data_IF_143437617620
#
_entry.id   IF_143437617620
#
_cell.length_a   1.000
_cell.length_b   1.000
_cell.length_c   1.000
_cell.angle_alpha   90.00
_cell.angle_beta   90.00
_cell.angle_gamma   90.00
#
_symmetry.space_group_name_H-M   'P 1'
#
loop_
_entity.id
_entity.type
_entity.pdbx_description
1 polymer ?
#
# COMPACT_ATOMS: atom_id res chain seq x y z
N UNK A 1 -23.45 -26.44 45.79
CA UNK A 1 -23.11 -27.21 44.69
C UNK A 1 -24.13 -26.70 43.09
N UNK A 2 -25.92 -25.96 43.34
CA UNK A 2 -26.17 -25.72 42.69
C UNK A 2 -25.76 -24.70 41.88
N UNK A 3 -25.46 -23.57 42.73
CA UNK A 3 -25.23 -22.28 42.07
C UNK A 3 -23.91 -22.08 40.68
N UNK A 4 -23.19 -22.98 40.97
CA UNK A 4 -22.21 -23.01 40.23
C UNK A 4 -21.91 -23.78 38.58
N UNK A 5 -23.68 -24.21 38.56
CA UNK A 5 -23.85 -24.92 37.59
C UNK A 5 -24.61 -24.20 36.75
N UNK A 6 -25.28 -23.37 37.16
CA UNK A 6 -25.68 -22.06 36.87
C UNK A 6 -24.55 -21.21 35.95
N UNK A 7 -23.42 -20.56 36.73
CA UNK A 7 -22.99 -19.96 36.63
C UNK A 7 -21.81 -20.42 35.26
N UNK A 8 -21.69 -21.66 35.09
CA UNK A 8 -20.59 -22.45 34.23
C UNK A 8 -21.36 -22.52 32.80
N UNK A 9 -23.23 -22.61 32.75
CA UNK A 9 -23.94 -22.55 32.06
C UNK A 9 -24.07 -21.18 31.29
N UNK A 10 -24.21 -20.29 32.33
CA UNK A 10 -24.06 -18.83 31.46
C UNK A 10 -22.96 -18.13 30.94
N UNK A 11 -21.80 -19.46 30.88
CA UNK A 11 -20.71 -18.70 30.46
C UNK A 11 -20.64 -19.69 29.00
N UNK A 12 -20.94 -21.05 29.12
CA UNK A 12 -21.46 -21.27 27.74
C UNK A 12 -22.00 -21.06 26.83
N UNK A 13 -23.01 -20.60 27.49
CA UNK A 13 -24.24 -19.85 26.52
C UNK A 13 -23.39 -18.70 25.51
N UNK A 14 -22.17 -18.32 26.54
CA UNK A 14 -21.59 -16.77 25.38
C UNK A 14 -20.83 -16.75 24.45
N UNK A 15 -20.31 -18.31 23.74
CA UNK A 15 -19.39 -18.75 23.15
C UNK A 15 -20.30 -19.08 21.55
N UNK A 16 -21.46 -18.17 21.55
CA UNK A 16 -22.10 -18.29 20.49
C UNK A 16 -21.07 -17.63 19.19
N UNK A 17 -20.15 -18.38 18.14
CA UNK A 17 -20.24 -18.13 17.14
C UNK A 17 -20.36 -16.66 16.12
N UNK A 18 -18.93 -16.55 16.47
CA UNK A 18 -18.98 -15.40 15.31
C UNK A 18 -18.79 -15.62 13.85
N UNK A 19 -20.11 -15.45 13.27
CA UNK A 19 -19.94 -16.23 11.75
C UNK A 19 -19.40 -15.18 10.93
N UNK A 20 -18.31 -15.47 10.57
CA UNK A 20 -17.38 -14.70 9.23
C UNK A 20 -18.34 -13.85 7.82
N UNK A 21 -19.83 -13.56 8.70
CA UNK A 21 -20.59 -12.87 7.24
C UNK A 21 -19.70 -11.81 6.80
N UNK A 22 -19.48 -12.48 5.86
CA UNK A 22 -18.51 -11.82 3.81
C UNK A 22 -19.95 -10.94 3.87
N UNK A 23 -19.43 -9.95 3.54
CA UNK A 23 -19.87 -8.80 2.62
C UNK A 23 -20.48 -9.30 1.71
N UNK A 24 -21.65 -9.74 0.68
CA UNK A 24 -21.48 -10.63 -0.46
C UNK A 24 -21.81 -9.11 -1.18
N UNK A 25 -21.58 -9.08 -2.54
CA UNK A 25 -21.32 -8.49 -3.32
C UNK A 25 -22.78 -7.24 -4.05
N UNK A 26 -23.16 -8.67 -4.07
CA UNK A 26 -24.17 -8.39 -4.93
C UNK A 26 -25.43 -7.89 -3.93
N UNK A 27 -25.52 -7.81 -2.72
CA UNK A 27 -26.39 -6.59 -1.57
C UNK A 27 -25.65 -5.10 -1.63
N UNK A 28 -24.72 -4.72 -2.65
CA UNK A 28 -24.10 -3.45 -2.53
C UNK A 28 -23.97 -2.54 -3.32
N UNK A 29 -23.97 -3.79 -4.74
CA UNK A 29 -23.97 -3.44 -6.18
C UNK A 29 -25.30 -3.94 -7.04
N UNK A 30 -26.21 -2.90 -7.36
CA UNK A 30 -26.67 -3.60 -8.19
C UNK A 30 -26.46 -3.98 -9.21
N UNK A 31 -27.39 -5.11 -10.10
CA UNK A 31 -26.92 -5.14 -11.58
C UNK A 31 -25.13 -5.80 -12.10
N UNK A 32 -24.63 -6.43 -11.40
CA UNK A 32 -23.53 -7.07 -11.65
C UNK A 32 -23.62 -8.54 -12.65
N UNK A 33 -23.08 -8.25 -13.70
CA UNK A 33 -23.23 -9.13 -14.96
C UNK A 33 -22.19 -10.80 -14.62
N UNK A 34 -22.96 -11.10 -14.70
CA UNK A 34 -22.48 -12.82 -14.76
C UNK A 34 -20.88 -12.94 -15.27
N UNK A 35 -21.08 -12.68 -16.37
CA UNK A 35 -19.52 -12.45 -17.44
C UNK A 35 -19.22 -10.96 -17.59
N UNK A 36 -17.66 -10.78 -17.97
CA UNK A 36 -17.02 -9.73 -18.46
C UNK A 36 -17.74 -9.40 -19.64
N UNK A 37 -17.87 -7.83 -20.28
CA UNK A 37 -18.34 -7.70 -21.95
C UNK A 37 -17.73 -8.60 -22.94
N UNK A 38 -15.93 -8.78 -22.53
CA UNK A 38 -15.33 -9.65 -23.49
C UNK A 38 -15.40 -10.99 -23.17
N UNK A 39 -15.38 -12.30 -23.34
CA UNK A 39 -14.56 -13.27 -23.36
C UNK A 39 -14.02 -13.13 -23.31
N UNK A 40 -13.44 -14.16 -22.10
CA UNK A 40 -12.31 -14.33 -21.38
C UNK A 40 -11.39 -15.69 -22.40
N UNK A 41 -10.05 -15.99 -22.85
CA UNK A 41 -10.02 -17.22 -22.58
C UNK A 41 -9.89 -17.89 -21.35
N UNK A 42 -10.03 -19.34 -21.45
CA UNK A 42 -10.11 -20.74 -20.66
C UNK A 42 -9.23 -20.34 -19.47
N UNK A 43 -9.22 -21.03 -18.38
CA UNK A 43 -8.99 -20.91 -16.86
C UNK A 43 -7.84 -21.59 -17.27
N UNK A 44 -6.66 -20.60 -16.71
CA UNK A 44 -5.65 -20.93 -16.11
C UNK A 44 -5.13 -20.60 -14.78
N UNK A 45 -4.88 -21.30 -13.66
CA UNK A 45 -4.29 -20.78 -12.27
C UNK A 45 -3.20 -20.01 -13.05
N UNK A 46 -2.94 -18.57 -12.51
CA UNK A 46 -1.88 -17.92 -12.47
C UNK A 46 -0.98 -18.02 -11.17
N UNK A 47 -0.20 -18.63 -11.39
CA UNK A 47 1.38 -18.75 -10.52
C UNK A 47 1.19 -17.64 -9.37
N UNK A 48 1.13 -17.74 -8.58
CA UNK A 48 1.95 -16.35 -7.14
C UNK A 48 3.17 -15.86 -8.03
N UNK A 49 4.13 -16.38 -8.69
CA UNK A 49 5.29 -15.71 -9.67
C UNK A 49 5.08 -15.83 -11.05
N UNK A 50 3.88 -14.82 -11.25
CA UNK A 50 3.07 -14.84 -12.81
C UNK A 50 4.58 -14.27 -13.80
N UNK A 51 5.24 -13.41 -13.13
CA UNK A 51 6.52 -12.99 -14.37
C UNK A 51 7.31 -13.90 -14.78
N UNK A 52 7.51 -14.86 -14.36
CA UNK A 52 8.02 -16.02 -14.87
C UNK A 52 7.09 -16.85 -16.60
N UNK A 53 6.54 -16.40 -16.94
CA UNK A 53 5.60 -16.75 -17.96
C UNK A 53 6.38 -15.63 -18.77
N UNK A 54 7.17 -14.75 -18.68
CA UNK A 54 8.02 -13.69 -19.74
C UNK A 54 9.03 -14.91 -20.05
N UNK A 55 9.35 -15.87 -18.93
CA UNK A 55 11.02 -16.49 -19.77
C UNK A 55 11.82 -15.96 -19.92
N UNK A 56 12.19 -14.62 -19.21
CA UNK A 56 13.01 -13.77 -19.11
C UNK A 56 13.82 -13.99 -17.90
N UNK A 57 14.99 -14.68 -17.60
CA UNK A 57 15.75 -15.21 -16.63
C UNK A 57 16.30 -13.85 -15.56
N UNK A 58 16.78 -13.07 -16.12
CA UNK A 58 17.59 -11.63 -16.34
C UNK A 58 16.30 -10.67 -15.18
N UNK A 59 15.05 -10.82 -16.00
CA UNK A 59 14.22 -9.87 -15.53
C UNK A 59 13.53 -10.57 -13.95
N UNK A 60 13.25 -12.60 -13.88
CA UNK A 60 13.33 -12.98 -12.75
C UNK A 60 14.58 -12.81 -11.61
N UNK A 61 15.72 -12.54 -12.35
CA UNK A 61 16.94 -12.16 -11.30
C UNK A 61 16.78 -10.48 -10.25
N UNK A 62 16.22 -9.63 -11.32
CA UNK A 62 15.89 -8.49 -11.19
C UNK A 62 14.97 -8.57 -10.01
N UNK A 63 13.82 -8.97 -9.89
CA UNK A 63 12.61 -9.42 -9.30
C UNK A 63 12.67 -10.09 -7.91
N UNK A 64 13.44 -11.29 -8.17
CA UNK A 64 14.03 -11.79 -6.73
C UNK A 64 14.90 -11.02 -6.24
N UNK A 65 15.91 -9.80 -6.42
CA UNK A 65 16.90 -9.01 -6.12
C UNK A 65 15.45 -7.95 -5.22
N UNK A 66 15.10 -7.64 -5.97
CA UNK A 66 13.85 -6.73 -5.70
C UNK A 66 12.61 -6.33 -4.64
N UNK A 67 12.40 -7.99 -4.35
CA UNK A 67 11.74 -8.74 -3.62
C UNK A 67 12.42 -8.72 -2.40
N UNK A 68 13.73 -9.13 -1.98
CA UNK A 68 14.72 -9.15 -1.16
C UNK A 68 14.99 -8.18 -0.45
N UNK A 69 14.93 -6.60 -1.27
CA UNK A 69 16.24 -5.91 -0.65
C UNK A 69 15.19 -4.50 -0.82
N UNK A 70 14.27 -4.38 -1.28
CA UNK A 70 13.46 -3.28 -1.71
C UNK A 70 13.20 -2.52 -0.59
N UNK A 71 13.65 -1.19 -0.08
CA UNK A 71 12.92 -0.68 1.00
C UNK A 71 11.54 0.03 1.35
N UNK A 72 10.79 -0.20 0.33
CA UNK A 72 9.33 0.12 0.43
C UNK A 72 8.55 -1.16 1.13
N UNK A 73 9.13 -2.34 0.16
CA UNK A 73 8.08 -3.54 0.88
C UNK A 73 9.18 -3.85 2.14
N UNK A 74 10.03 -3.46 2.58
CA UNK A 74 10.24 -3.41 4.24
C UNK A 74 9.68 -2.81 5.39
N UNK A 75 9.41 -1.39 4.82
CA UNK A 75 8.99 -0.26 5.53
C UNK A 75 7.14 -0.65 5.32
N UNK A 76 6.72 -1.60 4.02
CA UNK A 76 5.35 -1.94 4.77
C UNK A 76 5.09 -2.90 5.49
N UNK A 77 6.28 -3.96 5.42
CA UNK A 77 6.14 -4.89 6.22
C UNK A 77 6.22 -4.42 8.03
N UNK A 78 7.02 -3.32 8.16
CA UNK A 78 7.23 -2.78 9.46
C UNK A 78 5.83 -2.36 9.65
N UNK A 79 5.26 -1.60 8.87
CA UNK A 79 3.55 -0.59 9.29
C UNK A 79 2.62 -2.26 9.71
N UNK A 80 2.82 -3.28 8.72
CA UNK A 80 2.17 -4.66 9.34
C UNK A 80 2.52 -4.80 10.47
N UNK A 81 3.39 -5.34 11.51
CA UNK A 81 3.91 -5.20 12.70
C UNK A 81 3.32 -4.09 13.54
N UNK A 82 3.19 -3.38 12.99
CA UNK A 82 2.78 -2.24 14.08
C UNK A 82 1.35 -2.26 14.19
N UNK A 83 0.66 -2.41 13.06
CA UNK A 83 -0.86 -2.65 13.28
C UNK A 83 -0.79 -4.16 13.65
N UNK A 84 -0.06 -4.81 14.06
CA UNK A 84 -0.31 -6.11 15.04
C UNK A 84 0.07 -5.30 16.01
N UNK A 85 0.82 -5.21 16.63
CA UNK A 85 1.25 -4.46 18.35
C UNK A 85 0.10 -3.62 18.68
N UNK A 86 -0.73 -2.76 18.13
CA UNK A 86 -2.10 -2.16 18.14
C UNK A 86 -3.07 -2.91 18.32
N UNK A 87 -3.42 -4.25 17.51
CA UNK A 87 -4.84 -5.04 17.66
C UNK A 87 -3.85 -5.48 19.39
N UNK A 88 -2.35 -6.38 20.02
CA UNK A 88 -1.78 -6.49 20.92
C UNK A 88 -2.63 -5.77 22.68
N UNK A 89 -2.48 -4.14 22.06
CA UNK A 89 -3.04 -3.33 22.94
C UNK A 89 -4.52 -2.91 23.20
N UNK A 90 -5.25 -3.47 21.91
CA UNK A 90 -6.40 -3.23 21.95
C UNK A 90 -7.37 -4.55 22.74
N UNK A 91 -6.77 -5.84 22.76
CA UNK A 91 -6.94 -6.63 23.31
C UNK A 91 -6.39 -6.83 25.10
N UNK A 92 -5.61 -6.05 25.02
CA UNK A 92 -4.70 -6.22 26.57
C UNK A 92 -6.18 -4.95 27.57
N UNK A 93 -7.06 -4.29 26.92
CA UNK A 93 -7.50 -3.65 27.74
C UNK A 93 -9.07 -4.79 28.17
N UNK A 94 -9.09 -5.98 27.85
CA UNK A 94 -9.58 -6.69 28.13
C UNK A 94 -9.10 -7.48 29.64
N UNK A 95 -7.94 -7.23 30.04
CA UNK A 95 -7.50 -7.93 31.25
C UNK A 95 -6.94 -7.10 32.08
N UNK A 96 -6.37 -7.17 33.69
CA UNK A 96 -6.15 -6.28 34.56
C UNK A 96 -4.98 -5.61 34.56
N UNK A 97 -5.09 -4.63 34.96
CA UNK A 97 -3.13 -4.09 34.75
C UNK A 97 -2.89 -3.85 36.02
N UNK A 98 -1.52 -4.25 36.36
CA UNK A 98 -1.08 -4.22 37.68
C UNK A 98 0.39 -3.84 37.35
N UNK A 99 0.63 -2.59 38.79
CA UNK A 99 1.44 -1.70 38.43
C UNK A 99 2.29 -1.39 40.26
N UNK A 100 3.46 -1.13 39.84
CA UNK A 100 4.48 -1.08 41.35
C UNK A 100 4.37 0.43 41.51
N UNK A 101 4.09 1.22 42.50
CA UNK A 101 4.11 2.37 42.78
C UNK A 101 5.18 2.82 43.77
N UNK A 102 6.19 3.22 44.24
CA UNK A 102 7.27 3.93 45.48
C UNK A 102 6.82 5.47 45.13
N UNK A 103 6.88 6.22 46.75
CA UNK A 103 6.67 7.39 46.33
C UNK A 103 7.10 7.76 47.61
N UNK A 104 8.23 9.05 47.90
CA UNK A 104 8.43 10.00 49.17
C UNK A 104 7.65 11.07 48.48
N UNK A 105 7.14 11.76 49.76
CA UNK A 105 6.58 13.23 49.68
C UNK A 105 6.66 13.45 51.31
N UNK A 106 7.06 14.84 51.25
CA UNK A 106 7.03 15.51 52.51
C UNK A 106 6.37 17.17 51.91
N UNK A 107 5.58 17.29 53.05
CA UNK A 107 4.43 18.34 52.88
C UNK A 107 3.85 19.13 54.31
N UNK A 108 4.48 20.18 54.33
CA UNK A 108 4.15 21.25 55.77
C UNK A 108 2.76 21.38 55.28
N UNK A 109 2.01 21.34 56.62
CA UNK A 109 0.41 21.61 56.99
C UNK A 109 0.32 22.75 58.12
N UNK A 110 -0.52 23.44 57.85
CA UNK A 110 -0.92 24.24 58.88
C UNK A 110 -2.24 23.57 59.73
N UNK A 111 -2.11 23.66 60.94
CA UNK A 111 -3.15 23.55 62.34
C UNK A 111 -4.33 23.87 61.92
N UNK A 112 -4.89 25.08 60.72
CA UNK A 112 -5.98 26.06 60.95
C UNK A 112 -7.35 25.38 60.39
N UNK A 113 -6.92 24.24 59.78
CA UNK A 113 -8.28 23.17 59.24
C UNK A 113 -8.39 22.16 60.40
N UNK A 114 -7.80 21.80 61.29
CA UNK A 114 -7.69 21.27 62.42
C UNK A 114 -8.63 21.16 63.77
N UNK A 115 -9.68 20.10 63.85
CA UNK A 115 -10.50 20.60 65.09
C UNK A 115 -10.10 20.79 66.01
N UNK A 116 -10.57 22.26 67.03
CA UNK A 116 -10.00 22.18 68.05
C UNK A 116 -9.81 21.32 68.94
N UNK A 117 -10.76 20.20 69.15
CA UNK A 117 -10.37 19.10 69.96
C UNK A 117 -8.99 18.14 69.83
N UNK A 118 -8.59 18.07 68.39
CA UNK A 118 -7.28 17.58 68.12
C UNK A 118 -6.09 18.10 68.27
N UNK A 119 -5.92 19.43 68.09
CA UNK A 119 -5.17 20.85 68.02
C UNK A 119 -4.80 20.76 69.63
N UNK A 120 -5.63 20.29 70.59
CA UNK A 120 -5.12 20.03 72.27
C UNK A 120 -4.49 18.92 72.33
N UNK A 121 -4.64 18.11 71.56
CA UNK A 121 -4.40 16.51 71.62
C UNK A 121 -2.96 16.21 71.55
N UNK A 122 -2.56 17.20 70.34
CA UNK A 122 -0.94 17.62 69.33
C UNK A 122 -0.58 18.64 70.23
N UNK A 123 -0.62 19.11 71.33
CA UNK A 123 0.27 19.91 72.68
C UNK A 123 0.42 21.46 71.67
N UNK A 124 -0.57 21.55 70.76
CA UNK A 124 -1.03 23.34 70.81
C UNK A 124 -1.85 24.02 70.59
N UNK A 125 -1.65 25.27 71.49
CA UNK A 125 -2.73 26.41 71.93
C UNK A 125 -3.75 26.89 71.03
N UNK A 126 -5.18 26.75 71.37
CA UNK A 126 -6.25 26.82 70.50
C UNK A 126 -5.79 28.18 69.53
N UNK A 127 -5.39 29.25 69.78
CA UNK A 127 -5.05 30.39 68.88
C UNK A 127 -4.00 30.61 68.17
N UNK A 128 -3.20 30.18 68.12
CA UNK A 128 -1.84 29.66 67.25
C UNK A 128 -1.46 28.78 66.65
N UNK A 129 -1.68 29.33 65.07
CA UNK A 129 -1.51 28.72 63.91
C UNK A 129 -0.37 28.05 63.55
N UNK A 130 -0.03 26.71 63.94
CA UNK A 130 1.64 25.96 63.75
C UNK A 130 1.11 25.36 62.57
N UNK A 131 2.35 25.01 61.88
CA UNK A 131 3.00 24.06 60.56
C UNK A 131 3.68 23.08 61.41
N UNK A 132 3.18 21.78 60.72
CA UNK A 132 3.92 20.70 60.98
C UNK A 132 4.07 19.94 59.95
N UNK A 133 5.47 19.40 59.78
CA UNK A 133 6.06 18.77 58.41
C UNK A 133 5.17 17.15 58.33
N UNK A 134 4.76 17.18 57.44
CA UNK A 134 4.32 15.18 57.11
C UNK A 134 5.05 14.77 56.21
N UNK A 135 5.67 13.72 56.81
CA UNK A 135 6.68 13.03 55.97
C UNK A 135 5.51 11.61 55.34
N UNK A 136 5.46 11.27 54.25
CA UNK A 136 5.01 9.78 53.88
C UNK A 136 5.60 8.98 52.91
N UNK A 137 6.24 7.83 53.12
CA UNK A 137 6.87 7.06 52.21
C UNK A 137 5.74 5.75 51.73
N UNK A 138 5.64 5.53 50.59
CA UNK A 138 4.98 4.20 50.35
C UNK A 138 5.57 3.53 49.26
N UNK A 139 5.37 2.00 49.54
CA UNK A 139 5.36 0.75 48.15
C UNK A 139 4.10 0.34 48.22
N UNK A 140 3.15 0.09 46.98
CA UNK A 140 2.49 -0.42 46.87
C UNK A 140 2.11 -1.34 45.36
N UNK A 141 1.68 -2.03 45.54
CA UNK A 141 1.27 -3.29 44.04
C UNK A 141 -0.37 -2.74 44.10
N UNK A 142 -0.98 -2.28 42.97
CA UNK A 142 -1.90 -1.94 42.75
C UNK A 142 -2.73 -2.90 41.10
N UNK A 143 -4.18 -2.78 41.12
CA UNK A 143 -4.26 -3.32 40.41
C UNK A 143 -5.89 -2.88 39.42
N UNK A 144 -6.01 -2.79 38.30
CA UNK A 144 -6.99 -1.90 38.06
C UNK A 144 -7.82 -2.79 36.76
N UNK A 145 -8.92 -3.50 36.50
CA UNK A 145 -9.52 -4.15 36.22
C UNK A 145 -11.69 -3.39 35.76
N UNK A 146 -11.27 -2.87 34.01
CA UNK A 146 -12.82 -2.57 33.79
C UNK A 146 -13.16 -3.93 33.26
N UNK A 147 -14.05 -4.47 34.01
CA UNK A 147 -14.76 -5.52 33.59
C UNK A 147 -15.95 -4.95 32.43
N UNK A 148 -15.82 -6.07 31.26
CA UNK A 148 -16.01 -5.87 29.91
C UNK A 148 -17.87 -6.09 29.95
N UNK A 149 -18.60 -6.04 30.55
CA UNK A 149 -20.32 -6.34 31.01
C UNK A 149 -21.04 -6.02 29.73
N UNK A 150 -21.20 -4.98 29.16
CA UNK A 150 -21.52 -4.59 27.79
C UNK A 150 -20.96 -5.17 26.81
N UNK A 151 -19.54 -5.43 26.87
CA UNK A 151 -18.58 -6.01 25.59
C UNK A 151 -17.91 -4.53 24.76
N UNK A 152 -17.96 -3.44 25.57
CA UNK A 152 -17.41 -2.36 24.89
C UNK A 152 -15.49 -2.54 24.56
N UNK A 153 -14.96 -3.56 25.45
CA UNK A 153 -13.54 -3.53 25.17
C UNK A 153 -13.24 -4.87 24.49
N UNK A 154 -14.46 -5.54 24.34
CA UNK A 154 -14.62 -6.78 23.17
C UNK A 154 -14.87 -6.17 21.73
N UNK A 155 -15.77 -4.95 21.48
CA UNK A 155 -15.55 -4.28 20.01
C UNK A 155 -14.24 -3.84 20.06
N UNK A 156 -13.66 -3.20 21.36
CA UNK A 156 -12.24 -2.82 20.77
C UNK A 156 -11.26 -3.54 20.21
N UNK A 157 -11.08 -4.60 21.09
CA UNK A 157 -10.32 -5.52 20.35
C UNK A 157 -10.87 -6.55 19.00
N UNK A 158 -12.37 -6.47 18.60
CA UNK A 158 -12.54 -7.02 17.42
C UNK A 158 -12.16 -5.86 16.18
N UNK A 159 -12.20 -4.65 16.34
CA UNK A 159 -12.06 -3.43 15.75
C UNK A 159 -10.64 -3.25 15.45
N UNK A 160 -9.86 -3.63 16.53
CA UNK A 160 -7.93 -3.95 16.52
C UNK A 160 -7.83 -5.07 15.48
N UNK A 161 -8.14 -6.27 15.44
CA UNK A 161 -7.65 -7.77 14.92
C UNK A 161 -8.21 -7.37 13.64
N UNK A 162 -9.04 -6.78 13.50
CA UNK A 162 -9.55 -6.22 11.69
C UNK A 162 -9.11 -5.35 11.26
N UNK A 163 -8.43 -4.53 11.99
CA UNK A 163 -7.71 -3.72 11.58
C UNK A 163 -6.18 -3.90 11.16
N UNK A 164 -5.92 -5.02 12.52
CA UNK A 164 -4.04 -5.78 11.63
C UNK A 164 -4.54 -6.59 10.27
N UNK A 165 -5.78 -6.85 10.35
CA UNK A 165 -6.15 -8.42 8.81
C UNK A 165 -6.45 -6.79 7.99
N UNK A 166 -6.50 -6.24 7.70
CA UNK A 166 -6.71 -5.18 6.63
C UNK A 166 -5.19 -4.68 6.48
N UNK A 167 -4.24 -4.49 7.34
CA UNK A 167 -2.93 -4.10 6.72
C UNK A 167 -2.06 -5.23 6.68
N UNK A 168 -2.61 -6.32 6.77
CA UNK A 168 -2.01 -7.41 6.38
C UNK A 168 -2.32 -7.83 4.69
N UNK A 169 -3.56 -7.56 4.28
CA UNK A 169 -3.92 -7.52 3.02
C UNK A 169 -3.22 -6.51 1.98
N UNK A 170 -3.69 -5.00 2.93
CA UNK A 170 -2.72 -4.16 2.05
C UNK A 170 -1.11 -4.40 1.81
N UNK A 171 -0.58 -4.97 2.97
CA UNK A 171 1.33 -5.46 2.28
C UNK A 171 0.92 -6.25 1.28
N UNK A 172 -0.07 -7.23 1.36
CA UNK A 172 0.23 -8.24 0.22
C UNK A 172 -0.14 -7.85 -0.84
N UNK A 173 -1.64 -7.03 -1.17
CA UNK A 173 -1.80 -6.04 -2.59
C UNK A 173 -0.44 -5.17 -2.56
N UNK A 174 0.12 -4.38 -1.61
CA UNK A 174 1.32 -3.45 -2.33
C UNK A 174 2.49 -4.05 -2.71
N UNK A 175 2.98 -5.41 -1.59
CA UNK A 175 3.89 -6.02 -2.62
C UNK A 175 3.72 -6.77 -4.33
N UNK A 176 2.30 -6.90 -4.30
CA UNK A 176 1.88 -7.15 -5.85
C UNK A 176 2.18 -6.23 -6.30
N UNK A 177 1.74 -4.75 -6.07
CA UNK A 177 1.41 -3.64 -7.35
C UNK A 177 2.70 -3.05 -7.35
N UNK A 178 3.84 -3.13 -6.27
CA UNK A 178 5.10 -2.48 -6.35
C UNK A 178 5.99 -3.77 -6.85
N UNK A 179 6.00 -5.13 -7.30
CA UNK A 179 6.32 -6.05 -7.88
C UNK A 179 6.00 -5.34 -9.20
N UNK A 180 4.62 -5.29 -9.76
CA UNK A 180 3.95 -5.36 -10.52
C UNK A 180 4.71 -3.75 -11.63
N UNK A 181 4.62 -2.75 -10.62
CA UNK A 181 5.65 -1.74 -11.05
C UNK A 181 7.48 -1.46 -11.52
N UNK A 182 7.77 -2.83 -10.82
CA UNK A 182 9.17 -2.66 -11.07
C UNK A 182 9.44 -3.57 -11.96
N UNK A 183 8.33 -4.33 -12.48
CA UNK A 183 8.86 -5.36 -13.82
C UNK A 183 8.14 -4.23 -15.04
N UNK A 184 7.23 -3.33 -14.93
CA UNK A 184 6.98 -2.55 -16.10
C UNK A 184 8.26 -1.29 -16.30
N UNK A 185 8.84 -1.68 -15.68
CA UNK A 185 10.23 -0.14 -15.42
C UNK A 185 11.03 -1.11 -15.89
N UNK A 186 11.71 -2.64 -15.80
CA UNK A 186 12.42 -3.40 -16.44
C UNK A 186 11.98 -3.07 -18.20
N UNK A 187 10.23 -3.24 -18.10
CA UNK A 187 10.57 -3.57 -19.90
C UNK A 187 10.74 -1.60 -20.44
N UNK A 188 10.01 -0.98 -19.23
CA UNK A 188 10.70 0.66 -20.05
C UNK A 188 11.94 0.81 -20.28
N UNK A 189 13.35 0.09 -19.63
CA UNK A 189 14.34 0.30 -20.05
C UNK A 189 14.40 -0.52 -21.44
N UNK A 190 14.13 -1.81 -21.54
CA UNK A 190 14.28 -2.28 -22.88
C UNK A 190 13.60 -1.68 -23.71
N UNK A 191 12.52 -0.68 -23.81
CA UNK A 191 11.74 0.39 -24.91
C UNK A 191 12.77 1.30 -25.13
N UNK A 192 13.44 2.01 -24.16
CA UNK A 192 14.31 3.40 -23.96
C UNK A 192 15.95 2.59 -24.45
N UNK A 193 16.25 1.15 -24.79
CA UNK A 193 17.69 0.59 -25.54
C UNK A 193 17.06 0.58 -26.77
N UNK A 194 15.98 0.01 -27.26
CA UNK A 194 15.71 0.00 -28.31
C UNK A 194 15.49 1.56 -28.85
N UNK A 195 14.76 2.09 -28.23
CA UNK A 195 14.91 3.80 -28.99
C UNK A 195 16.20 4.50 -29.17
N UNK A 196 16.86 4.26 -28.19
CA UNK A 196 18.31 4.87 -28.54
C UNK A 196 19.04 4.34 -29.49
N UNK A 197 18.84 2.49 -29.97
CA UNK A 197 18.99 1.68 -30.45
C UNK A 197 18.80 2.55 -32.32
N UNK A 198 17.61 3.11 -32.20
CA UNK A 198 16.98 3.14 -33.57
C UNK A 198 17.28 4.56 -33.81
N UNK A 199 17.86 5.42 -32.70
CA UNK A 199 18.19 6.91 -33.04
C UNK A 199 19.40 6.53 -33.69
N UNK A 200 20.47 5.94 -33.02
CA UNK A 200 21.71 5.72 -33.03
C UNK A 200 21.95 5.42 -34.65
N UNK A 201 21.28 4.37 -35.60
CA UNK A 201 20.92 4.34 -37.29
C UNK A 201 20.31 5.64 -37.31
N UNK A 202 19.55 6.05 -36.78
CA UNK A 202 19.22 7.52 -38.08
C UNK A 202 20.09 8.11 -38.06
N UNK A 203 20.68 8.66 -36.86
CA UNK A 203 21.67 9.55 -36.82
C UNK A 203 22.99 8.84 -37.21
N UNK A 204 23.56 7.34 -37.83
CA UNK A 204 24.28 7.26 -39.29
C UNK A 204 23.79 7.42 -40.31
N UNK A 205 22.40 7.42 -40.81
CA UNK A 205 21.98 7.41 -41.94
C UNK A 205 21.61 9.12 -42.50
N UNK A 206 21.46 9.95 -40.87
CA UNK A 206 21.59 11.30 -41.32
C UNK A 206 22.94 11.75 -41.29
N UNK A 207 24.16 10.97 -41.16
CA UNK A 207 25.83 11.34 -41.46
C UNK A 207 25.76 10.66 -42.78
N UNK A 208 25.60 9.68 -43.52
CA UNK A 208 25.35 9.37 -44.29
C UNK A 208 25.18 10.19 -45.42
N UNK A 209 23.82 11.22 -45.62
CA UNK A 209 23.83 11.77 -46.24
C UNK A 209 24.25 13.10 -46.87
N UNK A 210 24.92 13.31 -45.02
CA UNK A 210 25.38 14.74 -44.93
C UNK A 210 26.58 14.75 -45.59
N UNK A 211 27.65 13.78 -45.31
CA UNK A 211 28.78 13.17 -46.16
C UNK A 211 28.78 13.35 -47.67
N UNK A 212 27.70 13.19 -48.15
CA UNK A 212 27.38 12.80 -49.49
C UNK A 212 26.49 14.02 -49.99
N UNK A 213 26.08 14.40 -49.33
CA UNK A 213 25.73 16.30 -50.07
C UNK A 213 26.96 17.54 -49.81
N UNK A 214 28.22 16.96 -48.79
CA UNK A 214 29.33 17.89 -48.94
C UNK A 214 30.15 17.46 -49.60
N UNK A 215 30.39 15.95 -50.33
CA UNK A 215 30.82 15.84 -52.01
C UNK A 215 30.17 16.38 -52.83
N UNK A 216 29.06 16.72 -53.47
CA UNK A 216 28.61 16.88 -54.32
C UNK A 216 28.31 18.67 -54.24
N UNK A 217 28.18 19.04 -52.85
CA UNK A 217 28.78 20.60 -53.39
C UNK A 217 29.76 21.21 -53.32
N UNK A 218 31.10 20.07 -53.02
CA UNK A 218 32.05 20.55 -53.44
C UNK A 218 32.52 20.45 -55.09
N UNK A 219 31.76 19.95 -55.13
CA UNK A 219 31.50 19.50 -57.11
C UNK A 219 30.48 20.54 -57.90
N UNK A 220 30.57 21.10 -56.81
CA UNK A 220 29.39 22.06 -57.56
C UNK A 220 27.95 21.69 -58.08
N UNK A 221 27.39 20.54 -57.41
CA UNK A 221 26.35 19.93 -58.22
C UNK A 221 25.08 20.01 -56.96
N UNK A 222 24.95 20.46 -55.94
CA UNK A 222 23.66 21.18 -55.46
C UNK A 222 24.48 22.44 -54.85
N UNK A 223 23.17 22.51 -54.29
CA UNK A 223 23.39 24.28 -53.68
C UNK A 223 23.38 24.12 -52.36
N UNK A 224 23.75 25.45 -51.77
CA UNK A 224 24.29 25.77 -50.09
C UNK A 224 23.29 25.20 -49.31
N UNK A 225 21.99 25.91 -49.62
CA UNK A 225 20.76 25.67 -48.73
C UNK A 225 20.62 24.09 -48.81
N UNK A 226 20.73 22.98 -49.64
CA UNK A 226 20.94 21.67 -49.48
C UNK A 226 21.51 20.93 -48.79
N UNK A 227 22.88 21.16 -49.04
CA UNK A 227 23.64 20.96 -47.74
C UNK A 227 23.28 21.58 -46.29
N UNK A 228 23.21 22.43 -46.11
CA UNK A 228 22.20 23.41 -44.49
C UNK A 228 21.44 22.59 -44.31
N UNK A 229 20.42 21.88 -45.06
CA UNK A 229 19.09 20.98 -44.67
C UNK A 229 19.84 19.61 -44.44
N UNK A 230 20.62 18.70 -44.93
CA UNK A 230 21.44 17.95 -44.47
C UNK A 230 21.90 17.79 -43.22
N UNK A 231 22.86 19.60 -42.96
CA UNK A 231 23.58 19.23 -41.90
C UNK A 231 22.62 19.68 -40.56
N UNK A 232 21.54 20.31 -40.60
CA UNK A 232 20.20 20.58 -39.81
C UNK A 232 19.90 19.61 -39.62
N UNK A 233 19.55 18.23 -40.25
CA UNK A 233 18.62 16.88 -40.11
C UNK A 233 20.27 15.96 -39.23
N UNK A 234 21.69 16.04 -39.49
CA UNK A 234 21.96 15.55 -38.85
C UNK A 234 22.48 15.99 -37.30
N UNK A 235 22.52 17.34 -37.07
CA UNK A 235 22.56 17.64 -35.94
C UNK A 235 21.02 17.67 -34.73
N UNK A 236 20.06 17.17 -35.55
CA UNK A 236 18.78 17.04 -35.16
C UNK A 236 18.59 15.66 -34.24
N UNK A 237 19.46 15.29 -35.06
CA UNK A 237 19.23 13.22 -35.09
C UNK A 237 20.13 13.33 -33.92
N UNK A 238 21.36 13.73 -34.26
CA UNK A 238 22.57 13.58 -32.92
C UNK A 238 21.74 14.18 -31.58
N UNK A 239 21.34 15.04 -31.77
CA UNK A 239 20.54 15.56 -29.81
C UNK A 239 19.46 15.00 -29.74
N UNK A 240 18.71 13.82 -30.93
CA UNK A 240 17.57 12.68 -30.25
C UNK A 240 18.33 11.62 -29.87
N UNK A 241 19.95 11.28 -30.34
CA UNK A 241 20.16 10.10 -29.77
C UNK A 241 20.49 10.41 -28.64
N UNK A 242 21.22 11.60 -28.21
CA UNK A 242 21.88 11.64 -27.00
C UNK A 242 20.79 11.80 -26.11
N UNK A 243 19.62 12.47 -26.05
CA UNK A 243 18.35 12.19 -25.46
C UNK A 243 17.84 11.06 -24.87
N UNK A 244 17.45 10.01 -25.99
CA UNK A 244 17.41 8.96 -26.17
C UNK A 244 18.57 8.06 -25.11
N UNK A 245 19.67 8.14 -25.25
CA UNK A 245 20.82 7.61 -24.48
C UNK A 245 20.95 7.97 -22.95
N UNK A 246 20.27 9.37 -22.64
CA UNK A 246 20.36 10.14 -21.27
C UNK A 246 19.02 9.59 -20.87
N UNK A 247 17.28 9.02 -21.47
CA UNK A 247 16.59 8.47 -20.67
C UNK A 247 16.77 6.91 -20.06
N UNK A 248 17.29 6.13 -21.19
CA UNK A 248 17.94 4.77 -20.97
C UNK A 248 18.75 4.97 -19.79
N UNK A 249 19.57 5.69 -19.34
CA UNK A 249 20.46 5.77 -18.24
C UNK A 249 19.71 5.87 -17.38
N UNK A 250 18.75 6.96 -17.09
CA UNK A 250 18.11 7.69 -16.04
C UNK A 250 17.51 6.27 -15.48
N UNK A 251 16.38 5.35 -16.29
CA UNK A 251 15.23 3.74 -16.31
C UNK A 251 16.46 3.16 -15.43
N UNK A 252 17.89 2.97 -15.96
CA UNK A 252 18.53 1.95 -15.44
C UNK A 252 19.06 2.33 -14.15
N UNK A 253 19.35 3.40 -13.75
CA UNK A 253 19.14 3.98 -11.89
C UNK A 253 18.20 4.33 -11.41
N UNK A 254 17.08 4.44 -11.45
CA UNK A 254 16.01 4.17 -11.23
C UNK A 254 15.63 2.69 -10.69
N UNK A 255 16.00 1.81 -11.82
CA UNK A 255 15.88 0.09 -11.44
C UNK A 255 16.41 -0.11 -10.30
N UNK A 256 18.15 0.54 -10.06
CA UNK A 256 19.67 0.31 -9.38
C UNK A 256 18.66 1.19 -7.88
N UNK A 257 18.22 1.74 -7.80
CA UNK A 257 17.51 2.34 -6.18
C UNK A 257 16.61 0.85 -6.10
N UNK A 258 15.67 0.81 -6.87
CA UNK A 258 14.64 -0.40 -6.14
C UNK A 258 15.26 -1.46 -5.66
N UNK A 259 16.51 -1.87 -6.17
CA UNK A 259 16.62 -2.93 -5.53
C UNK A 259 18.20 -2.41 -4.51
N UNK A 260 17.99 -1.23 -4.01
CA UNK A 260 18.96 -1.45 -2.85
C UNK A 260 20.73 -0.95 -3.08
N UNK A 261 20.77 -0.73 -4.81
CA UNK A 261 22.20 -0.79 -5.06
C UNK A 261 22.44 0.87 -5.54
N UNK A 262 23.81 0.95 -5.46
CA UNK A 262 24.29 2.32 -5.71
C UNK A 262 23.54 2.80 -7.11
N UNK A 263 23.29 3.90 -7.91
CA UNK A 263 22.44 4.17 -9.11
C UNK A 263 23.92 4.08 -10.19
N UNK A 264 24.72 2.88 -10.18
CA UNK A 264 25.86 2.98 -11.71
C UNK A 264 24.65 2.70 -12.95
N UNK A 265 25.34 2.71 -13.85
CA UNK A 265 24.76 1.80 -15.13
C UNK A 265 24.97 0.70 -15.51
N UNK A 266 25.17 -0.36 -14.29
CA UNK A 266 25.37 -1.74 -14.84
C UNK A 266 23.92 -2.54 -14.40
N UNK A 267 22.83 -2.75 -15.37
CA UNK A 267 22.01 -3.31 -14.92
C UNK A 267 21.64 -4.57 -16.93
N UNK A 268 21.49 -5.49 -16.09
CA UNK A 268 21.50 -6.74 -17.17
C UNK A 268 20.39 -6.62 -17.58
N UNK A 269 19.72 -6.41 -18.79
CA UNK A 269 18.51 -6.58 -19.51
C UNK A 269 18.33 -7.50 -20.29
N UNK A 270 16.85 -8.02 -21.05
CA UNK A 270 16.78 -8.91 -21.81
C UNK A 270 17.34 -7.63 -22.98
N UNK A 271 17.31 -7.89 -24.70
CA UNK A 271 17.77 -7.06 -25.84
C UNK A 271 16.16 -6.88 -26.30
N UNK A 272 15.64 -8.01 -26.70
CA UNK A 272 13.90 -7.60 -26.74
C UNK A 272 12.88 -7.99 -25.91
N UNK A 273 12.22 -7.58 -26.33
CA UNK A 273 10.82 -7.69 -25.35
C UNK A 273 10.37 -9.70 -25.41
N UNK A 274 9.70 -9.97 -24.97
CA UNK A 274 9.54 -11.33 -24.82
C UNK A 274 8.28 -11.53 -25.75
N UNK A 275 8.59 -13.02 -26.79
CA UNK A 275 7.54 -13.83 -27.63
C UNK A 275 6.33 -13.41 -27.20
N UNK A 276 6.23 -14.38 -25.83
CA UNK A 276 4.84 -14.69 -25.21
C UNK A 276 5.13 -13.86 -23.84
N UNK A 277 3.70 -13.82 -23.85
CA UNK A 277 3.14 -12.84 -22.41
C UNK A 277 2.19 -13.69 -21.84
N UNK A 278 1.97 -13.43 -20.35
CA UNK A 278 1.09 -14.18 -19.67
C UNK A 278 -0.38 -13.76 -19.88
N UNK A 279 -0.50 -15.32 -19.65
CA UNK A 279 -1.91 -15.63 -20.23
C UNK A 279 -3.04 -15.22 -19.09
N UNK A 280 -4.04 -14.47 -19.14
CA UNK A 280 -5.65 -14.33 -18.45
C UNK A 280 -5.95 -15.34 -17.57
N UNK A 281 -6.04 -15.18 -16.03
CA UNK A 281 -7.24 -15.64 -15.39
C UNK A 281 -8.37 -15.88 -16.18
N UNK A 282 -9.29 -17.12 -16.47
CA UNK A 282 -10.27 -16.93 -16.14
C UNK A 282 -11.29 -16.62 -15.10
N UNK A 283 -12.12 -15.12 -14.50
CA UNK A 283 -12.36 -15.02 -13.14
C UNK A 283 -13.65 -14.24 -13.98
N UNK A 284 -15.03 -14.66 -13.11
CA UNK A 284 -16.49 -14.48 -13.12
C UNK A 284 -15.94 -12.59 -12.14
N UNK A 285 -16.78 -11.99 -12.75
CA UNK A 285 -16.87 -10.48 -12.01
C UNK A 285 -17.50 -10.79 -10.71
N UNK A 286 -18.26 -11.71 -10.05
CA UNK A 286 -18.42 -11.91 -8.46
C UNK A 286 -17.12 -12.59 -7.85
N UNK A 287 -16.74 -12.94 -8.46
CA UNK A 287 -14.91 -13.64 -7.63
C UNK A 287 -14.49 -12.74 -7.23
N UNK A 288 -13.89 -12.08 -7.78
CA UNK A 288 -13.00 -10.62 -7.55
C UNK A 288 -12.93 -10.02 -6.20
N UNK A 289 -14.08 -10.33 -5.89
CA UNK A 289 -13.86 -9.46 -4.22
C UNK A 289 -13.63 -10.83 -3.42
N UNK A 290 -13.21 -11.87 -4.36
CA UNK A 290 -12.74 -12.81 -2.91
C UNK A 290 -11.14 -13.12 -3.35
N UNK A 291 -10.89 -12.72 -4.05
CA UNK A 291 -9.39 -12.54 -4.99
C UNK A 291 -8.56 -11.45 -4.83
N UNK A 292 -9.16 -10.10 -4.82
CA UNK A 292 -8.55 -8.89 -4.61
C UNK A 292 -7.80 -8.94 -2.90
N UNK A 293 -7.08 -8.55 -2.60
CA UNK A 293 -6.04 -8.19 -1.80
C UNK A 293 -6.56 -6.58 -0.99
N UNK A 294 -6.75 -5.80 -2.12
CA UNK A 294 -7.46 -4.68 -1.40
C UNK A 294 -8.86 -4.85 -1.31
N UNK A 295 -9.38 -5.04 -1.86
CA UNK A 295 -10.95 -5.26 -1.48
C UNK A 295 -11.24 -6.38 -0.21
N UNK A 296 -10.52 -6.95 0.00
CA UNK A 296 -10.40 -7.97 1.18
C UNK A 296 -9.86 -7.01 2.15
N UNK A 297 -8.92 -6.09 2.21
CA UNK A 297 -8.52 -5.18 2.91
C UNK A 297 -9.45 -3.91 3.62
N UNK A 298 -10.27 -3.73 2.14
CA UNK A 298 -11.31 -2.65 2.54
C UNK A 298 -12.47 -3.42 3.37
N UNK A 299 -12.76 -4.52 3.04
CA UNK A 299 -14.05 -5.50 3.50
C UNK A 299 -13.87 -5.15 5.13
N UNK A 300 -12.54 -5.40 5.74
CA UNK A 300 -11.70 -6.05 6.96
C UNK A 300 -12.12 -4.23 7.55
N UNK A 301 -11.49 -2.96 7.06
CA UNK A 301 -11.92 -2.00 7.49
C UNK A 301 -13.20 -1.40 7.28
N UNK A 302 -14.25 -1.77 7.35
CA UNK A 302 -15.60 -1.81 6.97
C UNK A 302 -15.74 -2.73 8.73
N UNK A 303 -15.75 -4.17 8.58
CA UNK A 303 -15.54 -4.37 9.75
C UNK A 303 -15.26 -3.89 10.80
N UNK A 304 -13.82 -3.31 11.05
CA UNK A 304 -13.44 -2.88 12.01
C UNK A 304 -14.07 -1.27 12.31
N UNK A 305 -14.57 -0.51 11.67
CA UNK A 305 -15.72 0.40 11.44
C UNK A 305 -16.71 0.13 12.24
N UNK A 306 -17.42 -1.00 11.66
CA UNK A 306 -18.24 -1.47 12.30
C UNK A 306 -18.35 -1.71 13.88
N UNK A 307 -17.47 -2.32 14.15
CA UNK A 307 -17.14 -2.51 15.65
C UNK A 307 -16.61 -1.26 16.37
N UNK A 308 -16.22 -0.70 16.03
CA UNK A 308 -15.51 0.73 16.46
C UNK A 308 -16.77 1.64 16.58
N UNK A 309 -18.65 1.89 15.88
CA UNK A 309 -19.02 1.71 15.89
C UNK A 309 -20.23 1.34 17.36
N UNK A 310 -20.21 0.07 17.38
CA UNK A 310 -20.63 -0.61 18.44
C UNK A 310 -19.79 -0.29 19.86
N UNK A 311 -18.41 0.03 19.81
CA UNK A 311 -17.79 0.59 20.65
C UNK A 311 -17.96 1.88 21.36
N UNK A 312 -18.15 2.58 20.42
CA UNK A 312 -19.05 4.30 21.08
C UNK A 312 -20.37 3.90 21.74
N UNK A 313 -20.99 3.21 21.41
CA UNK A 313 -22.27 3.29 21.43
C UNK A 313 -22.46 2.54 22.87
N UNK A 314 -21.58 1.57 23.34
CA UNK A 314 -21.64 1.02 24.29
C UNK A 314 -20.72 2.11 25.29
N UNK A 315 -20.36 2.90 24.99
CA UNK A 315 -19.22 3.96 25.91
C UNK A 315 -20.28 4.56 26.49
N UNK A 316 -21.56 4.86 26.55
CA UNK A 316 -22.97 5.24 26.72
C UNK A 316 -23.15 4.58 28.05
N UNK A 317 -23.02 3.74 28.53
CA UNK A 317 -23.32 2.35 29.35
C UNK A 317 -22.31 2.68 30.34
N UNK A 318 -23.04 2.74 31.77
CA UNK A 318 -22.05 2.17 33.16
C UNK A 318 -21.10 1.51 33.41
N UNK A 319 -19.88 1.65 33.25
CA UNK A 319 -18.83 0.98 33.72
C UNK A 319 -18.79 0.48 35.36
N UNK A 320 -17.89 -0.31 34.89
CA UNK A 320 -17.72 -1.30 36.38
C UNK A 320 -15.95 -1.60 36.20
N UNK A 321 -15.45 -1.24 37.76
CA UNK A 321 -14.25 -1.34 38.05
C UNK A 321 -13.65 -1.86 38.85
N UNK A 322 -12.94 -3.42 39.31
CA UNK A 322 -12.57 -3.70 40.29
C UNK A 322 -11.09 -2.78 40.24
N UNK A 323 -10.73 -2.61 41.73
CA UNK A 323 -9.65 -2.13 41.97
C UNK A 323 -9.00 -2.86 43.39
N UNK A 324 -8.06 -2.51 42.98
CA UNK A 324 -6.85 -3.44 44.63
C UNK A 324 -5.83 -3.10 44.76
N UNK A 325 -5.15 -2.91 45.74
CA UNK A 325 -3.90 -2.71 45.86
C UNK A 325 -3.73 -3.32 47.42
N UNK A 326 -1.97 -3.62 47.39
CA UNK A 326 -1.06 -4.11 48.42
C UNK A 326 -0.29 -3.42 48.86
N UNK A 327 0.65 -3.25 50.24
CA UNK A 327 1.78 -2.45 50.11
C UNK A 327 2.23 -2.41 51.48
N UNK A 328 3.05 -1.66 51.58
CA UNK A 328 3.21 -0.60 52.94
C UNK A 328 3.36 1.16 52.82
N UNK A 329 2.75 1.90 53.79
CA UNK A 329 2.56 3.46 54.14
C UNK A 329 3.12 3.95 55.07
N UNK A 330 4.39 4.22 55.12
CA UNK A 330 4.86 4.74 57.02
C UNK A 330 4.91 6.75 56.36
N UNK A 331 4.97 6.99 57.78
CA UNK A 331 5.59 8.33 58.03
C UNK A 331 7.30 8.23 58.47
N UNK A 332 7.88 7.23 58.45
CA UNK A 332 9.23 6.77 58.61
C UNK A 332 9.48 5.86 57.23
N UNK A 333 11.20 6.50 57.27
CA UNK A 333 11.86 5.40 56.21
C UNK A 333 12.08 3.64 56.09
N UNK A 334 11.12 2.91 57.35
CA UNK A 334 11.61 1.93 57.56
C UNK A 334 10.16 1.14 56.57
N UNK A 335 10.10 1.48 55.34
CA UNK A 335 9.00 0.84 54.78
C UNK A 335 8.37 -0.87 55.05
N UNK A 336 9.79 -1.30 54.87
CA UNK A 336 9.56 -3.13 54.86
C UNK A 336 9.43 -4.01 56.61
N UNK A 337 8.61 -3.19 57.44
CA UNK A 337 8.43 -3.65 58.63
C UNK A 337 6.91 -4.16 58.53
N UNK A 338 6.93 -5.02 58.75
CA UNK A 338 5.35 -5.81 58.72
C UNK A 338 4.01 -4.55 59.32
N UNK A 339 4.62 -3.88 60.49
CA UNK A 339 3.64 -2.60 60.81
C UNK A 339 2.91 -2.36 60.01
N UNK A 340 3.78 -1.33 59.12
CA UNK A 340 3.54 -0.49 58.04
C UNK A 340 2.47 -1.15 56.78
N UNK A 341 2.01 -2.49 56.64
CA UNK A 341 1.17 -3.05 55.79
C UNK A 341 0.09 -2.27 55.51
N UNK A 342 -0.39 -1.94 54.66
CA UNK A 342 -1.48 -1.91 54.11
C UNK A 342 -2.19 -2.62 53.15
N UNK A 343 -3.68 -2.81 52.89
CA UNK A 343 -4.29 -3.31 51.51
C UNK A 343 -5.59 -2.50 51.48
N UNK A 344 -6.09 -2.36 50.08
CA UNK A 344 -7.66 -1.92 49.81
C UNK A 344 -8.09 -2.39 48.82
N UNK A 345 -9.42 -2.95 48.66
CA UNK A 345 -10.22 -4.00 47.65
C UNK A 345 -11.74 -2.97 46.96
N UNK A 346 -11.87 -2.72 46.54
CA UNK A 346 -13.28 -1.92 46.02
C UNK A 346 -13.67 -2.42 44.68
N UNK A 347 -14.81 -1.84 44.63
CA UNK A 347 -15.82 -2.22 43.10
C UNK A 347 -16.03 -0.81 42.95
N UNK A 348 -15.47 0.01 42.21
CA UNK A 348 -16.29 1.30 41.22
C UNK A 348 -17.11 0.64 39.96
N UNK A 349 -18.64 1.51 40.20
CA UNK A 349 -19.10 2.01 38.96
C UNK A 349 -19.51 3.41 38.66
N UNK A 350 -19.10 3.77 37.49
CA UNK A 350 -19.30 5.20 36.65
C UNK A 350 -20.58 4.92 35.88
N UNK A 351 -21.18 5.73 35.76
CA UNK A 351 -22.70 6.33 34.76
C UNK A 351 -22.11 7.76 34.40
N UNK A 352 -22.15 8.08 33.02
CA UNK A 352 -21.85 9.18 32.71
C UNK A 352 -23.42 10.09 32.37
N UNK A 353 -23.68 10.76 32.96
CA UNK A 353 -24.62 11.27 33.36
C UNK A 353 -24.91 12.52 32.05
N UNK A 354 -23.70 13.07 32.59
CA UNK A 354 -23.72 14.85 31.76
C UNK A 354 -22.20 14.93 31.78
N UNK A 355 -21.89 15.11 30.03
CA UNK A 355 -20.39 15.70 29.42
C UNK A 355 -20.38 16.31 28.41
N UNK A 356 -21.25 17.47 28.61
CA UNK A 356 -21.38 18.42 27.63
C UNK A 356 -21.84 17.71 25.98
N UNK A 357 -22.25 16.80 26.06
CA UNK A 357 -22.48 15.77 24.21
C UNK A 357 -21.44 15.12 23.64
N UNK A 358 -19.95 14.99 24.52
CA UNK A 358 -18.98 14.26 24.14
C UNK A 358 -19.14 13.17 23.80
N UNK A 359 -19.62 12.18 24.51
CA UNK A 359 -20.18 10.68 24.32
C UNK A 359 -21.36 11.20 23.23
N UNK A 360 -22.03 11.58 23.02
CA UNK A 360 -23.38 11.52 22.36
C UNK A 360 -22.49 12.13 20.41
N UNK A 361 -21.44 12.99 20.40
CA UNK A 361 -20.49 13.00 18.98
C UNK A 361 -19.69 12.41 19.13
N UNK A 362 -19.01 11.31 19.96
CA UNK A 362 -18.48 10.33 19.29
C UNK A 362 -19.35 8.90 18.74
N UNK A 363 -20.53 8.66 19.24
CA UNK A 363 -21.38 7.89 19.04
C UNK A 363 -21.51 8.30 17.12
N UNK A 364 -21.97 9.97 17.10
CA UNK A 364 -22.38 10.49 15.89
C UNK A 364 -20.98 9.96 14.63
N UNK A 365 -19.80 10.42 15.27
CA UNK A 365 -18.69 10.48 14.60
C UNK A 365 -18.27 9.04 13.97
N UNK A 366 -18.49 8.10 14.70
CA UNK A 366 -18.27 6.27 14.92
C UNK A 366 -19.57 5.99 13.52
N UNK A 367 -20.91 6.48 14.08
CA UNK A 367 -21.20 6.38 12.80
C UNK A 367 -21.30 6.55 12.05
N UNK A 368 -20.32 7.85 11.38
CA UNK A 368 -20.59 8.67 10.21
C UNK A 368 -19.03 8.07 9.41
N UNK A 369 -18.21 7.35 10.67
CA UNK A 369 -16.98 6.38 9.60
C UNK A 369 -17.25 4.76 9.30
N UNK A 370 -18.12 4.44 10.13
CA UNK A 370 -18.91 3.59 9.39
C UNK A 370 -19.35 3.46 8.27
N UNK A 371 -20.27 4.76 7.74
CA UNK A 371 -21.01 4.79 6.60
C UNK A 371 -19.65 5.07 5.70
N UNK A 372 -18.54 5.74 6.01
CA UNK A 372 -17.50 6.32 5.04
C UNK A 372 -16.69 5.67 4.57
N UNK A 373 -16.65 4.09 5.28
CA UNK A 373 -15.90 2.78 5.25
C UNK A 373 -16.59 2.17 4.36
N UNK A 374 -18.20 1.85 4.22
CA UNK A 374 -18.82 1.43 3.35
C UNK A 374 -19.15 2.19 2.14
N UNK A 375 -19.12 3.58 1.98
CA UNK A 375 -18.99 3.74 0.52
C UNK A 375 -17.75 3.62 -0.50
N UNK A 376 -16.29 3.39 0.76
CA UNK A 376 -15.00 3.41 0.24
C UNK A 376 -15.16 1.94 0.08
N UNK A 377 -15.73 1.04 0.19
CA UNK A 377 -15.83 -0.39 -0.18
C UNK A 377 -15.98 -0.70 -1.50
N UNK A 378 -17.69 0.14 -1.26
CA UNK A 378 -18.02 0.04 -2.77
C UNK A 378 -17.62 0.44 -4.43
N UNK A 379 -17.31 1.96 -3.65
CA UNK A 379 -15.77 2.91 -4.57
C UNK A 379 -15.04 1.78 -4.94
N UNK A 380 -14.23 0.96 -4.04
CA UNK A 380 -13.07 0.41 -4.55
C UNK A 380 -13.89 -0.81 -5.30
N UNK A 381 -14.86 -1.50 -4.88
CA UNK A 381 -15.23 -2.70 -6.00
C UNK A 381 -15.45 -1.95 -7.37
N UNK A 382 -16.60 -1.18 -7.58
CA UNK A 382 -16.97 -0.87 -8.93
C UNK A 382 -15.63 -0.03 -9.69
N UNK A 383 -14.59 0.27 -8.79
CA UNK A 383 -13.33 0.70 -9.80
C UNK A 383 -12.42 -0.36 -10.12
N UNK A 384 -12.80 -1.47 -9.01
CA UNK A 384 -11.92 -3.23 -10.01
C UNK A 384 -12.41 -3.69 -10.60
N UNK A 385 -14.25 -3.26 -11.10
CA UNK A 385 -14.94 -3.75 -12.26
C UNK A 385 -14.38 -3.26 -13.44
N UNK A 386 -13.91 -1.71 -13.48
CA UNK A 386 -14.04 -0.74 -14.17
C UNK A 386 -12.12 -1.02 -15.02
N UNK A 387 -11.54 -1.35 -13.96
CA UNK A 387 -10.15 -1.54 -14.41
C UNK A 387 -9.92 -2.83 -15.05
N UNK A 388 -10.63 -4.22 -14.69
CA UNK A 388 -10.81 -4.91 -15.61
C UNK A 388 -11.39 -5.33 -16.81
N UNK A 389 -12.63 -4.78 -17.11
CA UNK A 389 -13.26 -4.42 -18.58
C UNK A 389 -12.55 -3.32 -19.39
N UNK A 390 -11.85 -2.02 -18.86
CA UNK A 390 -11.16 -1.25 -19.27
C UNK A 390 -9.82 -1.99 -19.62
N UNK A 391 -8.98 -2.79 -19.18
CA UNK A 391 -8.13 -4.08 -19.10
C UNK A 391 -8.07 -4.71 -20.41
N UNK A 392 -9.27 -5.55 -20.38
CA UNK A 392 -9.54 -6.37 -21.69
C UNK A 392 -10.18 -5.75 -22.25
N UNK A 393 -10.59 -4.65 -22.83
CA UNK A 393 -10.59 -3.73 -24.42
C UNK A 393 -9.30 -3.18 -24.56
N UNK A 394 -8.61 -2.76 -23.80
CA UNK A 394 -7.35 -2.26 -23.99
C UNK A 394 -6.50 -3.41 -24.79
N UNK A 395 -6.33 -4.57 -24.13
CA UNK A 395 -5.43 -5.70 -24.54
C UNK A 395 -5.81 -5.99 -25.95
N UNK A 396 -7.03 -6.32 -26.09
CA UNK A 396 -7.29 -6.78 -27.53
C UNK A 396 -7.30 -5.39 -28.83
N UNK A 397 -7.55 -4.06 -28.69
CA UNK A 397 -7.31 -3.02 -29.45
C UNK A 397 -5.88 -2.98 -29.73
N UNK A 398 -4.66 -3.27 -28.90
CA UNK A 398 -3.33 -3.09 -28.49
C UNK A 398 -2.71 -4.12 -29.38
N UNK A 399 -3.36 -5.65 -29.46
CA UNK A 399 -2.94 -6.55 -30.48
C UNK A 399 -3.50 -6.47 -31.49
N UNK A 400 -4.48 -5.76 -32.15
CA UNK A 400 -4.84 -5.55 -33.42
C UNK A 400 -3.56 -3.90 -33.91
N UNK A 401 -3.29 -3.34 -33.16
CA UNK A 401 -2.57 -2.28 -33.47
C UNK A 401 -0.91 -2.80 -33.65
N UNK A 402 -0.74 -3.34 -32.81
CA UNK A 402 0.83 -4.14 -32.96
C UNK A 402 0.89 -4.87 -34.61
N UNK A 403 -0.23 -5.79 -34.93
CA UNK A 403 -0.14 -6.06 -36.02
C UNK A 403 -0.40 -5.13 -37.47
N UNK A 404 -0.82 -4.39 -37.42
CA UNK A 404 -0.78 -3.10 -38.43
C UNK A 404 0.48 -2.34 -38.63
N UNK A 405 1.02 -2.19 -37.04
CA UNK A 405 2.57 -1.73 -37.12
C UNK A 405 3.58 -2.62 -37.50
N UNK A 406 3.51 -3.54 -37.34
CA UNK A 406 4.41 -4.68 -37.93
C UNK A 406 4.40 -4.64 -39.79
N UNK A 407 3.27 -4.51 -40.42
CA UNK A 407 3.35 -4.50 -41.74
C UNK A 407 3.35 -3.22 -41.85
N UNK A 408 2.86 -1.76 -41.41
CA UNK A 408 3.94 -0.70 -41.82
C UNK A 408 5.31 -0.22 -41.06
N UNK A 409 5.69 -1.54 -40.92
CA UNK A 409 7.13 -1.32 -41.13
C UNK A 409 8.08 -2.05 -42.08
N UNK A 410 7.31 -2.97 -42.75
CA UNK A 410 7.56 -3.96 -43.77
C UNK A 410 7.68 -2.62 -45.20
N UNK A 411 6.38 -2.21 -45.26
CA UNK A 411 6.27 -1.20 -46.33
C UNK A 411 7.04 0.20 -46.23
N UNK A 412 7.66 0.93 -44.85
CA UNK A 412 8.29 1.81 -44.56
C UNK A 412 9.80 1.40 -44.92
N UNK A 413 10.04 0.10 -44.52
CA UNK A 413 11.60 -0.32 -45.05
C UNK A 413 11.61 -0.48 -46.49
N UNK A 414 10.54 -0.66 -47.70
CA UNK A 414 10.60 -0.79 -48.62
C UNK A 414 10.33 0.78 -49.61
N UNK A 415 9.73 1.60 -49.08
CA UNK A 415 9.36 2.97 -49.17
C UNK A 415 10.94 3.68 -49.08
N UNK A 416 11.68 3.37 -47.70
CA UNK A 416 13.05 3.78 -47.30
C UNK A 416 14.08 3.47 -48.89
N UNK A 417 14.20 2.44 -48.95
CA UNK A 417 15.10 1.40 -49.68
C UNK A 417 15.09 2.14 -51.33
N UNK A 418 13.71 2.16 -51.88
CA UNK A 418 13.50 2.23 -53.01
C UNK A 418 13.86 4.10 -53.25
N UNK A 419 13.47 5.00 -52.45
CA UNK A 419 13.33 6.13 -52.41
C UNK A 419 14.80 6.80 -51.87
N UNK A 420 15.44 5.78 -51.43
CA UNK A 420 17.05 6.03 -51.40
C UNK A 420 17.81 5.64 -52.95
N UNK A 421 17.44 4.39 -53.62
CA UNK A 421 17.76 4.11 -55.01
C UNK A 421 17.85 5.06 -55.70
N UNK A 422 16.31 5.88 -55.60
CA UNK A 422 16.03 7.21 -56.90
C UNK A 422 16.71 8.30 -56.38
N UNK A 423 17.14 8.73 -55.32
CA UNK A 423 17.66 9.85 -54.83
C UNK A 423 19.22 9.48 -55.40
N UNK A 424 19.78 8.13 -55.40
CA UNK A 424 21.29 7.71 -55.74
C UNK A 424 21.26 7.95 -57.83
N UNK A 425 20.32 8.25 -57.74
CA UNK A 425 20.04 8.25 -59.25
C UNK A 425 19.34 9.52 -60.24
N UNK A 426 19.52 10.02 -59.21
CA UNK A 426 19.21 11.53 -58.96
C UNK A 426 17.57 12.09 -59.44
N UNK A 427 16.51 10.34 -59.29
CA UNK A 427 15.07 10.71 -59.26
C UNK A 427 14.19 11.48 -58.41
N UNK A 428 14.72 11.11 -56.91
CA UNK A 428 14.31 11.48 -55.93
C UNK A 428 15.27 12.53 -55.57
N UNK A 429 14.24 13.62 -54.46
CA UNK A 429 14.65 14.69 -53.90
C UNK A 429 15.52 14.22 -52.29
N UNK A 430 16.50 14.97 -51.83
CA UNK A 430 16.51 14.69 -50.23
C UNK A 430 15.39 14.90 -49.41
N UNK A 431 14.42 15.73 -49.76
CA UNK A 431 13.24 15.87 -48.60
C UNK A 431 12.54 14.36 -48.80
N UNK A 432 12.86 13.62 -49.52
CA UNK A 432 11.73 12.32 -50.10
C UNK A 432 12.57 11.07 -49.08
N UNK A 433 13.83 11.52 -49.31
CA UNK A 433 14.54 10.65 -48.50
C UNK A 433 14.58 10.75 -47.13
N UNK A 434 14.36 11.90 -46.50
CA UNK A 434 14.41 12.44 -45.03
C UNK A 434 13.09 11.74 -44.57
N UNK A 435 11.83 11.98 -45.34
CA UNK A 435 10.79 11.83 -44.83
C UNK A 435 10.34 10.47 -44.73
N UNK A 436 11.00 9.64 -45.76
CA UNK A 436 10.82 8.04 -45.63
C UNK A 436 11.41 7.62 -44.69
N UNK A 437 12.97 8.04 -44.33
CA UNK A 437 13.52 7.51 -43.21
C UNK A 437 13.37 7.83 -41.79
N UNK A 438 12.50 9.02 -41.51
CA UNK A 438 11.72 9.50 -40.56
C UNK A 438 10.59 8.94 -39.88
N UNK A 439 9.74 8.07 -41.13
CA UNK A 439 8.38 7.36 -41.28
C UNK A 439 9.13 6.08 -40.99
N UNK A 440 10.06 5.46 -41.52
CA UNK A 440 10.47 4.14 -40.72
C UNK A 440 10.75 4.20 -39.44
N UNK A 441 12.05 4.58 -38.80
CA UNK A 441 12.12 4.87 -37.80
C UNK A 441 10.99 5.44 -36.38
N UNK A 442 10.42 6.40 -36.79
CA UNK A 442 8.79 6.85 -36.09
C UNK A 442 8.04 5.18 -36.12
N UNK A 443 7.66 5.10 -37.36
CA UNK A 443 7.12 3.25 -37.32
C UNK A 443 7.45 2.64 -35.68
N UNK A 444 9.04 1.88 -36.13
CA UNK A 444 10.09 1.38 -35.46
C UNK A 444 10.08 1.62 -34.12
N UNK A 445 9.57 2.90 -33.45
CA UNK A 445 9.84 3.52 -31.92
C UNK A 445 8.27 3.37 -31.80
N UNK A 446 7.42 3.69 -32.55
CA UNK A 446 5.61 3.09 -32.29
C UNK A 446 5.54 1.35 -32.50
N UNK A 447 5.79 0.70 -32.59
CA UNK A 447 6.09 -0.73 -32.61
C UNK A 447 6.72 -0.88 -31.06
N UNK A 448 7.61 -0.56 -30.56
CA UNK A 448 8.93 -0.65 -29.48
C UNK A 448 7.70 -0.25 -28.35
N UNK A 449 7.32 0.85 -28.23
CA UNK A 449 6.44 1.79 -27.27
C UNK A 449 5.14 0.85 -27.72
N UNK A 450 4.38 0.49 -28.25
CA UNK A 450 3.51 -0.15 -28.46
C UNK A 450 3.45 -1.69 -28.04
N UNK A 451 4.37 -2.18 -28.13
CA UNK A 451 4.98 -3.31 -27.53
C UNK A 451 5.22 -3.70 -25.64
N UNK A 452 5.55 -2.87 -25.49
CA UNK A 452 6.01 -2.16 -24.21
C UNK A 452 4.66 -1.92 -23.48
N UNK A 453 3.15 -1.14 -24.01
CA UNK A 453 2.57 -0.69 -23.63
C UNK A 453 1.49 -2.09 -23.30
N UNK A 454 1.55 -2.52 -24.01
CA UNK A 454 0.66 -4.20 -24.20
C UNK A 454 0.90 -4.96 -23.08
N UNK A 455 2.48 -5.41 -22.75
CA UNK A 455 2.99 -5.83 -21.67
C UNK A 455 2.83 -4.96 -20.51
N UNK A 456 2.65 -4.00 -20.86
CA UNK A 456 2.24 -3.18 -19.19
C UNK A 456 0.95 -3.47 -18.76
N UNK A 457 -0.07 -3.10 -20.29
CA UNK A 457 -1.81 -3.43 -20.09
C UNK A 457 -1.91 -4.74 -19.51
N UNK A 458 -1.43 -5.77 -19.82
CA UNK A 458 -1.56 -7.27 -19.21
C UNK A 458 -0.64 -7.45 -17.73
N UNK A 459 -0.08 -6.56 -17.64
CA UNK A 459 0.67 -6.52 -15.84
C UNK A 459 -0.73 -6.22 -15.27
N UNK A 460 -1.08 -5.21 -15.40
CA UNK A 460 -2.19 -4.62 -15.20
C UNK A 460 -3.77 -5.50 -14.97
N UNK A 461 -3.60 -5.84 -16.01
CA UNK A 461 -4.98 -6.66 -15.80
C UNK A 461 -4.92 -7.93 -14.81
N UNK A 462 -3.45 -8.55 -14.88
CA UNK A 462 -2.89 -10.01 -13.98
C UNK A 462 -3.17 -8.93 -12.52
N UNK A 463 -3.15 -7.88 -12.32
CA UNK A 463 -3.07 -7.10 -10.91
C UNK A 463 -4.74 -6.94 -10.98
N UNK A 464 -5.25 -6.49 -11.59
CA UNK A 464 -6.75 -6.38 -11.77
C UNK A 464 -7.45 -7.95 -10.91
N UNK A 465 -7.10 -8.94 -11.81
CA UNK A 465 -7.81 -9.85 -11.66
C UNK A 465 -7.29 -10.80 -9.95
N UNK A 466 -6.77 -9.61 -9.35
CA UNK A 466 -6.10 -10.66 -7.84
C UNK A 466 -5.06 -11.42 -8.34
N UNK A 467 -3.97 -11.21 -9.83
CA UNK A 467 -3.09 -12.08 -9.69
C UNK A 467 -3.31 -13.85 -9.20
N UNK A 468 -1.88 -14.28 -9.04
CA UNK A 468 -2.06 -15.48 -8.19
C UNK A 468 -2.38 -16.14 -7.67
N UNK A 469 -2.59 -15.18 -6.50
CA UNK A 469 -3.16 -15.53 -5.02
C UNK A 469 -4.17 -16.11 -4.73
N UNK A 470 -3.35 -17.58 -4.01
CA UNK A 470 -3.78 -18.20 -3.49
C UNK A 470 -4.27 -18.49 -1.76
N UNK A 471 -5.71 -17.95 -1.51
CA UNK A 471 -5.87 -17.59 0.05
C UNK A 471 -5.61 -19.11 0.50
N UNK A 472 -4.91 -18.54 1.08
CA UNK A 472 -4.41 -19.91 2.50
C UNK A 472 -5.05 -19.55 3.66
N UNK A 473 -6.07 -20.20 3.95
CA UNK A 473 -6.98 -19.93 5.32
C UNK A 473 -6.42 -20.09 6.36
#
# INVERSE_FOLDING_TARGET
>A
MRYYSLAILLILALSACASKAAIEPEGVVDNIPDNWDIETPIAINISEIWWNEFQDEKLNNFLSKFLAENINLEQAMLNTRIAKQASVISNSNLFPTIGISAGASESEQNSAGIPPIFATLLGTQSDEITTFNQENYNLSLSTQWEIDLWGKMRQGRIAGKQQYLAAKYNYTYYQFSLTSEATKLYFSIIEAKQLAANAEKKYVNAKIIFDLYTSRYNKGVISLKALQQSELMLNLTKSDLENKKSISKSLIREARVLIKEYPNLELETAKDFPESIPNLPYLLPADIVKRRPDLIASQYNLLASKALNKQALRSLYPSFSLVGSTGASSNVQDLLNDDFSVWSKGVNVFAPIFNAGKLVANKKIAKNNKEIAMLEFVNNLLNAYKEVESGLEFDRSTQLSLNLLKDNIILSESIYSTTFDEFEKGVSSIEDVINANNALFDNKNMLATTERIRIEQRINLILALGGGFTYKQ
#
